data_IF_260100075216
#
_entry.id   IF_260100075216
#
_cell.length_a   1.000
_cell.length_b   1.000
_cell.length_c   1.000
_cell.angle_alpha   90.00
_cell.angle_beta   90.00
_cell.angle_gamma   90.00
#
_symmetry.space_group_name_H-M   'P 1'
#
loop_
_entity.id
_entity.type
_entity.pdbx_description
1 polymer ?
#
# COMPACT_ATOMS: atom_id res chain seq x y z
N UNK A 1 36.00 29.00 -2.26
CA UNK A 1 36.42 29.67 -0.69
C UNK A 1 38.12 28.93 -0.67
N UNK A 2 38.42 27.64 -0.52
CA UNK A 2 39.57 27.26 -0.46
C UNK A 2 40.92 28.05 -1.36
N UNK A 3 40.08 28.20 -2.71
CA UNK A 3 41.18 28.57 -3.49
C UNK A 3 41.39 30.15 -3.62
N UNK A 4 40.56 30.65 -3.35
CA UNK A 4 41.25 32.21 -2.86
C UNK A 4 41.88 32.79 -1.62
N UNK A 5 41.72 31.88 -0.54
CA UNK A 5 42.33 31.87 -0.11
C UNK A 5 44.04 31.53 -0.02
N UNK A 6 44.20 30.45 -0.73
CA UNK A 6 45.76 30.34 -0.78
C UNK A 6 46.00 31.30 -2.29
N UNK A 7 45.55 32.03 -3.28
CA UNK A 7 46.09 33.65 -3.77
C UNK A 7 46.15 34.18 -2.70
N UNK A 8 45.38 34.71 -1.46
CA UNK A 8 45.80 35.63 -0.82
C UNK A 8 47.16 35.72 -0.07
N UNK A 9 47.25 34.25 0.27
CA UNK A 9 48.83 34.12 1.09
C UNK A 9 49.86 33.83 0.20
N UNK A 10 49.66 33.31 -0.93
CA UNK A 10 50.57 33.80 -2.05
C UNK A 10 51.04 35.06 -2.81
N UNK A 11 50.32 36.22 -2.58
CA UNK A 11 50.47 37.82 -2.47
C UNK A 11 50.85 38.33 -1.41
N UNK A 12 50.86 38.09 -0.36
CA UNK A 12 51.49 38.25 0.73
C UNK A 12 52.34 37.57 1.23
N UNK A 13 52.88 36.54 0.67
CA UNK A 13 54.10 35.88 0.37
C UNK A 13 55.29 36.93 -0.85
N UNK A 14 54.48 37.14 -1.63
CA UNK A 14 55.02 38.03 -2.97
C UNK A 14 55.43 39.47 -2.35
N UNK A 15 54.54 39.99 -1.50
CA UNK A 15 54.57 41.21 -1.05
C UNK A 15 55.86 41.39 0.15
N UNK A 16 56.24 40.39 1.04
CA UNK A 16 56.90 40.10 2.11
C UNK A 16 58.12 39.76 1.58
N UNK A 17 58.37 38.93 0.36
CA UNK A 17 59.85 38.62 -1.05
C UNK A 17 59.98 40.25 -1.01
N UNK A 18 58.97 41.06 -1.68
CA UNK A 18 59.36 42.87 -2.17
C UNK A 18 60.33 43.38 -1.08
N UNK A 19 59.98 43.19 0.23
CA UNK A 19 60.35 44.00 1.58
C UNK A 19 61.48 43.40 2.22
N UNK A 20 61.46 42.35 2.16
CA UNK A 20 63.04 41.21 2.48
C UNK A 20 64.36 41.67 0.90
N UNK A 21 63.64 42.52 0.46
CA UNK A 21 64.53 42.71 -0.97
C UNK A 21 64.79 44.09 -0.87
N UNK A 22 65.13 44.75 0.77
CA UNK A 22 65.49 45.81 1.13
C UNK A 22 66.63 46.56 0.56
N UNK A 23 66.28 47.34 -0.54
CA UNK A 23 67.77 47.92 -1.17
C UNK A 23 68.71 48.43 -0.17
N UNK A 24 68.76 48.81 0.97
CA UNK A 24 68.95 49.17 1.99
C UNK A 24 70.45 48.23 2.24
N UNK A 25 70.14 46.93 2.67
CA UNK A 25 71.08 46.06 2.96
C UNK A 25 71.72 45.35 1.90
N UNK A 26 71.49 46.14 0.55
CA UNK A 26 72.34 45.49 -0.57
C UNK A 26 73.44 46.44 -0.70
N UNK A 27 72.88 48.23 -0.63
CA UNK A 27 73.26 49.26 -0.91
C UNK A 27 74.94 49.36 0.46
N UNK A 28 74.59 48.90 1.57
CA UNK A 28 75.64 48.42 2.51
C UNK A 28 76.81 47.53 2.96
N UNK A 29 76.12 46.93 2.36
CA UNK A 29 76.77 45.29 1.72
C UNK A 29 77.84 46.20 -0.15
N UNK A 30 77.52 46.29 -0.40
CA UNK A 30 78.36 46.79 -1.92
C UNK A 30 79.00 48.11 -1.78
N UNK A 31 78.83 48.72 -0.31
CA UNK A 31 79.72 49.90 0.17
C UNK A 31 81.29 49.69 0.12
N UNK A 32 81.54 48.43 0.22
CA UNK A 32 82.83 48.05 0.69
C UNK A 32 83.53 47.03 0.15
N UNK A 33 82.81 46.37 -1.07
CA UNK A 33 83.14 45.86 -2.24
C UNK A 33 84.16 45.55 -2.92
N UNK A 34 85.28 46.20 -3.19
CA UNK A 34 86.80 46.26 -3.86
C UNK A 34 86.91 45.46 -5.04
N UNK A 35 86.37 44.62 -5.64
CA UNK A 35 86.51 43.67 -6.38
C UNK A 35 85.36 42.92 -6.92
N UNK A 36 84.87 43.09 -8.05
CA UNK A 36 83.74 42.66 -8.92
C UNK A 36 83.95 40.94 -8.56
N UNK A 37 84.61 40.25 -8.38
CA UNK A 37 84.56 38.75 -8.00
C UNK A 37 84.07 38.35 -6.62
N UNK A 38 84.38 39.31 -6.13
CA UNK A 38 83.56 38.96 -4.69
C UNK A 38 81.79 39.37 -4.54
N UNK A 39 81.33 40.11 -5.29
CA UNK A 39 80.25 40.81 -5.72
C UNK A 39 79.33 39.32 -6.16
N UNK A 40 79.67 38.91 -6.57
CA UNK A 40 78.75 37.34 -7.16
C UNK A 40 78.94 36.42 -6.04
N UNK A 41 79.92 35.89 -5.35
CA UNK A 41 79.91 35.38 -4.18
C UNK A 41 78.89 35.46 -2.96
N UNK A 42 78.85 36.50 -2.41
CA UNK A 42 78.08 37.13 -1.83
C UNK A 42 76.85 37.60 -2.16
N UNK A 43 75.84 37.72 -3.31
CA UNK A 43 75.32 38.04 -4.23
C UNK A 43 74.51 36.04 -4.06
N UNK A 44 75.03 35.65 -4.38
CA UNK A 44 75.31 34.06 -4.25
C UNK A 44 74.43 33.51 -2.93
N UNK A 45 75.57 33.61 -2.02
CA UNK A 45 75.08 33.20 -0.63
C UNK A 45 74.23 34.24 -0.02
N UNK A 46 73.85 35.19 0.01
CA UNK A 46 72.53 35.58 0.22
C UNK A 46 71.35 35.44 -0.39
N UNK A 47 71.09 35.16 -1.43
CA UNK A 47 69.98 34.54 -2.30
C UNK A 47 69.95 33.18 -1.64
N UNK A 48 70.98 32.59 -1.59
CA UNK A 48 71.42 31.45 -0.90
C UNK A 48 70.18 31.10 0.66
N UNK A 49 70.94 31.83 1.40
CA UNK A 49 70.72 32.38 2.50
C UNK A 49 68.36 32.66 2.55
N UNK A 50 68.47 33.12 1.78
CA UNK A 50 67.05 33.64 1.17
C UNK A 50 66.17 32.41 0.72
N UNK A 51 66.42 32.14 0.17
CA UNK A 51 65.85 30.76 -0.42
C UNK A 51 65.47 29.65 1.05
N UNK A 52 66.76 29.68 1.20
CA UNK A 52 66.41 28.36 2.48
C UNK A 52 65.41 29.29 3.88
N UNK A 53 65.61 30.52 3.75
CA UNK A 53 64.61 30.74 5.15
C UNK A 53 63.44 31.05 4.56
N UNK A 54 63.16 31.36 3.18
CA UNK A 54 61.74 30.70 2.66
C UNK A 54 61.31 29.95 2.74
N UNK A 55 62.41 28.70 2.12
CA UNK A 55 61.97 27.14 2.22
C UNK A 55 60.93 26.80 3.35
N UNK A 56 61.85 27.21 4.63
CA UNK A 56 61.84 27.04 5.73
C UNK A 56 60.25 27.39 6.33
N UNK A 57 60.27 28.54 6.10
CA UNK A 57 59.06 29.22 6.44
C UNK A 57 57.62 28.92 5.66
N UNK A 58 58.04 28.33 4.53
CA UNK A 58 56.92 27.45 3.59
C UNK A 58 56.43 26.37 4.16
N UNK A 59 57.47 25.93 4.42
CA UNK A 59 57.47 24.16 4.90
C UNK A 59 56.37 24.06 6.06
N UNK A 60 56.96 25.15 7.01
CA UNK A 60 56.20 25.37 8.44
C UNK A 60 54.96 25.86 8.20
N UNK A 61 54.39 26.92 7.04
CA UNK A 61 53.09 27.28 7.01
C UNK A 61 51.97 26.18 6.21
N UNK A 62 52.87 25.43 5.40
CA UNK A 62 52.07 23.97 4.77
C UNK A 62 51.44 22.91 5.61
N UNK A 63 52.66 22.95 6.77
CA UNK A 63 52.28 21.80 7.50
C UNK A 63 51.28 22.17 9.16
N UNK A 64 51.72 23.36 9.18
CA UNK A 64 50.87 24.01 9.99
C UNK A 64 49.02 23.59 9.70
N UNK A 65 49.05 24.60 8.35
CA UNK A 65 47.61 24.21 7.38
C UNK A 65 47.15 22.85 7.32
N UNK A 66 48.48 21.88 6.99
CA UNK A 66 47.94 20.46 6.58
C UNK A 66 47.01 19.95 8.21
N UNK A 67 47.76 20.11 9.49
CA UNK A 67 47.35 19.86 10.46
C UNK A 67 46.34 20.56 10.90
N UNK A 68 45.98 21.43 10.51
CA UNK A 68 45.07 22.20 11.31
C UNK A 68 43.53 21.38 10.41
N UNK A 69 43.76 21.17 8.86
CA UNK A 69 42.85 20.26 8.23
C UNK A 69 42.67 19.41 8.64
N UNK A 70 43.36 18.10 9.06
CA UNK A 70 43.56 16.79 9.41
C UNK A 70 42.79 16.63 11.13
N UNK A 71 42.95 17.90 12.03
CA UNK A 71 41.85 18.22 12.79
C UNK A 71 40.51 18.18 13.00
N UNK A 72 40.26 19.41 11.64
CA UNK A 72 38.97 19.59 11.20
C UNK A 72 38.32 18.53 10.39
N UNK A 73 38.91 17.87 9.97
CA UNK A 73 38.39 16.72 9.02
C UNK A 73 38.11 15.56 10.49
N UNK A 74 38.96 15.09 11.43
CA UNK A 74 38.84 14.36 12.20
C UNK A 74 38.03 14.44 12.99
N UNK A 75 37.57 15.73 13.59
CA UNK A 75 35.95 16.24 14.30
C UNK A 75 35.03 16.17 13.63
N UNK A 76 35.36 16.39 12.57
CA UNK A 76 33.79 16.60 11.62
C UNK A 76 34.03 14.60 10.99
N UNK A 77 34.88 13.78 10.78
CA UNK A 77 34.31 12.04 10.91
C UNK A 77 33.24 11.76 11.93
N UNK A 78 34.40 12.16 13.09
CA UNK A 78 33.40 11.94 14.46
C UNK A 78 32.16 11.80 14.90
N UNK A 79 31.71 13.30 14.42
CA UNK A 79 30.28 13.90 14.23
C UNK A 79 29.55 12.99 13.48
N UNK A 80 30.04 13.00 12.35
CA UNK A 80 28.92 11.97 11.08
C UNK A 80 29.33 10.54 11.90
N UNK A 81 29.75 9.95 12.21
CA UNK A 81 30.33 8.59 12.67
C UNK A 81 28.74 8.45 14.14
N UNK A 82 28.80 9.21 14.74
CA UNK A 82 27.78 9.29 16.17
C UNK A 82 26.30 9.74 15.31
N UNK A 83 26.53 10.44 14.15
CA UNK A 83 25.01 10.74 13.88
C UNK A 83 24.83 9.11 12.92
N UNK A 84 25.61 8.75 12.02
CA UNK A 84 25.30 7.34 11.52
C UNK A 84 24.71 6.32 12.49
N UNK A 85 25.49 6.15 13.75
CA UNK A 85 24.87 5.21 14.58
C UNK A 85 23.68 5.57 15.08
N UNK A 86 23.27 7.37 15.53
CA UNK A 86 22.02 7.44 16.06
C UNK A 86 20.57 7.01 14.97
N UNK A 87 21.35 7.56 13.73
CA UNK A 87 20.06 6.98 12.55
C UNK A 87 20.47 5.65 12.25
N UNK A 88 21.17 4.45 12.06
CA UNK A 88 21.18 3.20 12.41
C UNK A 88 20.26 2.82 13.21
N UNK A 89 20.40 2.60 15.05
CA UNK A 89 18.88 2.83 15.96
C UNK A 89 18.02 3.45 15.58
N UNK A 90 17.85 4.64 15.20
CA UNK A 90 16.05 4.94 14.67
C UNK A 90 15.45 3.99 13.29
N UNK A 91 16.37 3.83 12.39
CA UNK A 91 16.04 2.68 11.47
C UNK A 91 15.79 1.02 12.04
N UNK A 92 16.77 0.61 13.27
CA UNK A 92 16.08 -0.58 13.67
C UNK A 92 15.09 -0.52 14.29
N UNK A 93 14.78 0.61 15.29
CA UNK A 93 13.30 0.62 15.28
C UNK A 93 12.07 1.16 14.80
N UNK A 94 12.15 1.93 14.05
CA UNK A 94 11.18 1.88 12.90
C UNK A 94 11.09 0.46 11.96
N UNK A 95 11.46 -0.46 11.88
CA UNK A 95 11.86 -1.12 10.84
C UNK A 95 10.98 -2.20 11.73
N UNK A 96 11.66 -2.14 13.22
CA UNK A 96 10.56 -3.03 14.24
C UNK A 96 9.31 -2.92 14.21
N UNK A 97 8.98 -1.26 14.08
CA UNK A 97 7.58 -0.75 14.44
C UNK A 97 6.92 -1.11 13.39
N UNK A 98 7.37 -0.87 12.12
CA UNK A 98 7.03 -1.24 10.41
C UNK A 98 6.30 -3.12 10.42
N UNK A 99 7.08 -3.87 11.09
CA UNK A 99 6.72 -5.15 11.54
C UNK A 99 5.87 -5.43 12.21
N UNK A 100 5.72 -5.03 13.40
CA UNK A 100 4.46 -5.19 14.60
C UNK A 100 3.21 -4.41 13.86
N UNK A 101 3.53 -3.32 13.26
CA UNK A 101 2.31 -2.87 12.59
C UNK A 101 1.34 -3.88 11.54
N UNK A 102 2.44 -4.33 10.32
CA UNK A 102 2.17 -4.96 9.46
C UNK A 102 1.63 -6.49 9.81
N UNK A 103 2.11 -7.07 11.00
CA UNK A 103 1.58 -7.68 12.04
C UNK A 103 -0.06 -7.95 12.54
N UNK A 104 0.11 -6.59 13.24
CA UNK A 104 -1.57 -6.46 13.71
C UNK A 104 -2.66 -5.88 12.52
N UNK A 105 -2.02 -5.36 11.31
CA UNK A 105 -2.73 -4.86 10.73
C UNK A 105 -3.01 -6.18 9.82
N UNK A 106 -2.66 -7.63 9.44
CA UNK A 106 -2.93 -8.65 8.71
C UNK A 106 -3.92 -9.67 9.69
N UNK A 107 -3.22 -9.61 11.08
CA UNK A 107 -4.88 -10.31 12.19
C UNK A 107 -5.97 -9.20 12.47
N UNK A 108 -6.07 -7.79 12.49
CA UNK A 108 -7.19 -7.26 12.03
C UNK A 108 -7.58 -7.52 10.89
N UNK A 109 -7.54 -7.77 9.58
CA UNK A 109 -8.22 -7.50 8.27
C UNK A 109 -8.90 -9.45 8.59
N UNK A 110 -8.18 -10.19 9.02
CA UNK A 110 -8.64 -11.47 8.89
C UNK A 110 -9.73 -11.41 9.83
N UNK A 111 -9.79 -11.13 10.90
CA UNK A 111 -11.03 -10.82 11.81
C UNK A 111 -12.44 -10.03 11.58
N UNK A 112 -12.00 -8.67 10.44
CA UNK A 112 -12.67 -8.25 10.11
C UNK A 112 -13.92 -9.24 8.92
N UNK A 113 -12.48 -9.91 7.87
CA UNK A 113 -12.96 -10.92 7.48
C UNK A 113 -14.19 -11.64 7.64
N UNK A 114 -13.86 -12.52 8.84
CA UNK A 114 -14.63 -13.41 9.39
C UNK A 114 -15.70 -13.20 9.76
N UNK A 115 -15.63 -11.91 10.36
CA UNK A 115 -17.02 -10.84 11.09
C UNK A 115 -17.60 -10.75 9.97
N UNK A 116 -17.20 -10.23 9.01
CA UNK A 116 -18.31 -9.67 7.54
C UNK A 116 -19.19 -11.37 6.93
N UNK A 117 -18.02 -12.58 6.90
CA UNK A 117 -18.63 -13.50 6.32
C UNK A 117 -19.71 -14.08 7.12
N UNK A 118 -19.76 -14.33 9.16
CA UNK A 118 -20.82 -14.57 10.03
C UNK A 118 -22.16 -13.63 9.46
N UNK A 119 -21.70 -12.54 9.46
CA UNK A 119 -22.95 -11.33 9.29
C UNK A 119 -23.45 -11.84 8.33
N UNK A 120 -23.06 -11.87 6.96
CA UNK A 120 -23.85 -12.44 5.74
C UNK A 120 -24.61 -14.00 6.39
N UNK A 121 -23.52 -14.68 6.67
CA UNK A 121 -24.18 -16.51 6.72
C UNK A 121 -25.42 -16.03 7.64
N UNK A 122 -25.50 -15.05 8.99
CA UNK A 122 -27.05 -15.00 9.72
C UNK A 122 -27.56 -14.35 8.92
N UNK A 123 -27.76 -13.07 8.28
CA UNK A 123 -28.30 -12.39 7.11
C UNK A 123 -29.06 -13.68 6.15
N UNK A 124 -28.01 -14.52 5.79
CA UNK A 124 -28.54 -15.36 4.65
C UNK A 124 -29.47 -16.31 5.26
N UNK A 125 -28.71 -16.48 6.23
CA UNK A 125 -29.39 -18.04 7.52
C UNK A 125 -31.43 -17.29 7.30
N UNK A 126 -31.30 -15.98 7.79
CA UNK A 126 -32.36 -15.18 8.26
C UNK A 126 -33.81 -15.09 7.37
N UNK A 127 -33.08 -15.20 6.11
CA UNK A 127 -33.86 -14.93 4.59
C UNK A 127 -34.04 -16.81 4.08
N UNK A 128 -33.47 -17.89 4.73
CA UNK A 128 -33.51 -18.94 4.24
C UNK A 128 -34.74 -19.49 3.66
N UNK A 129 -35.72 -19.00 4.87
CA UNK A 129 -37.54 -19.39 4.06
C UNK A 129 -38.09 -18.51 3.17
N UNK A 130 -37.63 -17.40 2.78
CA UNK A 130 -38.33 -16.42 1.62
C UNK A 130 -37.79 -16.87 0.09
N UNK A 131 -38.64 -16.31 -0.22
CA UNK A 131 -38.78 -16.25 -1.67
C UNK A 131 -39.27 -15.10 -2.17
N UNK A 132 -38.49 -14.51 -3.24
CA UNK A 132 -38.34 -13.35 -4.03
C UNK A 132 -39.48 -13.60 -5.67
N UNK A 133 -40.51 -13.26 -5.18
CA UNK A 133 -41.71 -13.42 -6.54
C UNK A 133 -41.78 -12.13 -7.57
N UNK A 134 -41.09 -12.14 -8.51
CA UNK A 134 -41.06 -11.21 -9.87
C UNK A 134 -42.32 -11.22 -10.55
N UNK A 135 -42.78 -10.13 -11.13
CA UNK A 135 -43.90 -10.13 -11.95
C UNK A 135 -45.08 -10.73 -11.45
N UNK A 136 -45.44 -10.33 -10.33
CA UNK A 136 -47.12 -11.15 -9.49
C UNK A 136 -47.63 -10.19 -9.91
N UNK A 137 -48.86 -10.25 -10.47
CA UNK A 137 -50.12 -9.62 -10.92
C UNK A 137 -50.50 -8.56 -9.69
N UNK A 138 -50.62 -7.26 -10.58
CA UNK A 138 -51.22 -6.69 -8.81
C UNK A 138 -52.55 -6.21 -9.07
N UNK A 139 -53.50 -5.91 -8.22
CA UNK A 139 -54.74 -5.74 -8.38
C UNK A 139 -55.34 -5.29 -7.35
N UNK A 140 -56.41 -3.99 -7.63
CA UNK A 140 -57.07 -3.49 -6.46
C UNK A 140 -57.71 -4.43 -5.70
N UNK A 141 -57.73 -4.05 -3.75
CA UNK A 141 -58.18 -5.15 -2.98
C UNK A 141 -57.94 -5.89 -2.68
N UNK A 142 -56.40 -6.36 -3.06
CA UNK A 142 -55.99 -7.63 -3.42
C UNK A 142 -55.46 -8.49 -1.66
N UNK A 143 -56.01 -9.55 -1.92
CA UNK A 143 -55.07 -9.95 -0.71
C UNK A 143 -54.06 -11.31 -1.36
N UNK A 144 -52.80 -10.35 -1.04
CA UNK A 144 -51.78 -11.22 -1.56
C UNK A 144 -51.71 -12.65 -1.41
N UNK A 145 -51.81 -13.29 0.43
CA UNK A 145 -51.43 -14.25 0.93
C UNK A 145 -52.34 -15.16 -0.19
N UNK A 146 -53.39 -14.83 0.04
CA UNK A 146 -54.78 -15.94 -0.91
C UNK A 146 -54.24 -15.90 -2.05
N UNK A 147 -53.74 -14.87 -2.87
CA UNK A 147 -53.54 -15.00 -4.49
C UNK A 147 -52.29 -15.34 -4.70
N UNK A 148 -51.17 -15.77 -3.44
CA UNK A 148 -50.16 -16.31 -4.04
C UNK A 148 -50.33 -18.10 -3.72
N UNK A 149 -50.89 -18.21 -2.89
CA UNK A 149 -51.34 -19.52 -2.53
C UNK A 149 -52.38 -20.09 -3.89
N UNK A 150 -52.94 -19.85 -4.32
CA UNK A 150 -53.69 -19.71 -5.49
C UNK A 150 -53.04 -19.96 -6.71
N UNK A 151 -52.07 -19.23 -6.32
CA UNK A 151 -51.25 -19.20 -7.87
C UNK A 151 -49.97 -20.44 -7.79
N UNK A 152 -49.63 -20.71 -6.57
CA UNK A 152 -49.17 -21.70 -6.17
C UNK A 152 -50.10 -23.12 -6.06
N UNK A 153 -50.85 -23.06 -5.78
CA UNK A 153 -52.17 -24.42 -6.32
C UNK A 153 -52.68 -24.52 -7.45
N UNK A 154 -52.66 -23.15 -8.67
CA UNK A 154 -53.27 -23.52 -9.83
C UNK A 154 -51.66 -24.25 -10.43
N UNK A 155 -51.00 -23.28 -10.59
CA UNK A 155 -49.48 -23.48 -11.94
C UNK A 155 -48.68 -24.35 -11.22
N UNK A 156 -48.38 -24.56 -10.03
CA UNK A 156 -47.42 -25.26 -9.41
C UNK A 156 -48.09 -27.33 -8.57
N UNK A 157 -49.79 -26.92 -9.03
CA UNK A 157 -50.20 -27.99 -8.32
C UNK A 157 -49.66 -28.49 -6.92
N UNK A 158 -49.13 -27.78 -5.97
CA UNK A 158 -48.69 -27.47 -4.51
C UNK A 158 -49.40 -26.91 -3.75
N UNK A 159 -50.17 -27.42 -2.83
CA UNK A 159 -51.22 -27.35 -1.88
C UNK A 159 -50.38 -26.45 -0.41
N UNK A 160 -50.81 -25.51 -0.37
CA UNK A 160 -50.13 -24.46 0.65
C UNK A 160 -51.51 -24.21 1.72
N UNK A 161 -51.55 -24.29 3.00
CA UNK A 161 -52.17 -23.86 3.94
C UNK A 161 -51.84 -21.81 4.25
N UNK A 162 -53.04 -21.36 4.76
CA UNK A 162 -52.66 -20.17 5.41
C UNK A 162 -51.25 -19.71 6.32
N UNK A 163 -51.33 -21.12 7.07
CA UNK A 163 -49.74 -20.85 7.84
C UNK A 163 -48.97 -21.24 7.54
N UNK A 164 -48.58 -21.63 6.42
CA UNK A 164 -47.45 -21.74 5.42
C UNK A 164 -46.99 -20.67 4.80
N UNK A 165 -47.48 -20.16 4.78
CA UNK A 165 -47.23 -18.13 4.41
C UNK A 165 -47.25 -17.39 5.68
N UNK A 166 -45.63 -17.36 6.35
CA UNK A 166 -45.79 -16.03 7.32
C UNK A 166 -45.82 -15.15 7.19
N UNK A 167 -45.53 -14.62 6.08
CA UNK A 167 -45.25 -13.15 5.54
C UNK A 167 -45.41 -13.22 4.31
N UNK A 168 -46.10 -11.79 3.69
CA UNK A 168 -46.23 -11.30 2.36
C UNK A 168 -45.85 -10.41 2.38
N UNK A 169 -45.23 -9.44 1.36
CA UNK A 169 -45.41 -8.15 0.90
C UNK A 169 -44.85 -7.31 0.23
N UNK A 170 -44.76 -6.27 -0.65
CA UNK A 170 -44.23 -5.54 -1.99
C UNK A 170 -43.12 -5.11 -1.48
N UNK A 171 -41.73 -5.69 -2.22
CA UNK A 171 -40.85 -4.61 -1.97
C UNK A 171 -41.02 -3.29 -2.60
N UNK A 172 -40.28 -2.21 -2.09
CA UNK A 172 -39.65 -1.40 -3.01
C UNK A 172 -39.51 -1.48 -4.42
N UNK A 173 -39.74 -0.69 -5.35
CA UNK A 173 -39.28 -0.89 -6.68
C UNK A 173 -39.49 0.10 -7.74
N UNK A 174 -38.49 0.60 -8.60
CA UNK A 174 -38.80 1.08 -9.56
C UNK A 174 -39.64 1.15 -10.47
N UNK A 175 -39.06 -0.47 -10.96
CA UNK A 175 -40.29 -0.88 -11.84
C UNK A 175 -41.70 -1.60 -11.21
N UNK A 176 -42.34 -1.59 -11.91
CA UNK A 176 -43.99 -2.22 -11.91
C UNK A 176 -44.36 -3.23 -12.64
N UNK A 177 -44.90 -4.14 -11.82
CA UNK A 177 -45.44 -4.41 -10.28
C UNK A 177 -44.25 -4.72 -9.90
N UNK A 178 -44.35 -3.85 -8.81
CA UNK A 178 -42.95 -4.36 -7.45
C UNK A 178 -43.05 -5.70 -7.39
N UNK A 179 -41.62 -6.35 -7.05
CA UNK A 179 -41.70 -7.80 -6.21
C UNK A 179 -42.28 -8.05 -5.13
N UNK A 180 -42.91 -9.09 -4.99
CA UNK A 180 -43.28 -9.50 -3.44
C UNK A 180 -41.34 -10.26 -2.72
N UNK A 181 -41.79 -10.13 -1.34
CA UNK A 181 -41.19 -11.04 -0.62
C UNK A 181 -42.34 -11.98 -0.16
N UNK A 182 -42.10 -13.21 -0.02
CA UNK A 182 -43.02 -14.40 0.83
C UNK A 182 -42.32 -15.09 1.43
N UNK A 183 -42.43 -15.04 2.90
CA UNK A 183 -41.80 -15.90 3.99
C UNK A 183 -42.51 -17.16 4.72
N UNK A 184 -42.17 -18.34 3.71
CA UNK A 184 -42.85 -19.34 4.33
C UNK A 184 -42.01 -20.09 6.01
N UNK A 185 -43.49 -20.76 6.28
CA UNK A 185 -43.20 -21.28 7.76
C UNK A 185 -41.91 -21.90 7.82
N UNK A 186 -41.77 -23.09 6.58
CA UNK A 186 -40.04 -23.96 6.74
C UNK A 186 -39.32 -24.03 5.51
N UNK A 187 -38.34 -24.93 5.33
CA UNK A 187 -37.47 -25.48 4.43
C UNK A 187 -37.70 -26.15 3.64
N UNK A 188 -38.69 -27.06 4.00
CA UNK A 188 -39.62 -28.01 3.30
C UNK A 188 -40.67 -27.64 2.41
N UNK A 189 -41.45 -26.64 3.08
CA UNK A 189 -42.70 -25.90 2.30
C UNK A 189 -42.14 -24.92 1.22
N UNK A 190 -41.11 -24.05 1.85
CA UNK A 190 -40.13 -23.37 0.05
C UNK A 190 -39.55 -24.51 -0.25
N UNK A 191 -39.36 -25.78 -0.11
CA UNK A 191 -38.46 -26.39 -1.05
C UNK A 191 -39.16 -27.17 -2.24
N UNK A 192 -40.21 -27.59 -1.69
CA UNK A 192 -41.70 -28.28 -2.87
C UNK A 192 -42.01 -27.75 -3.39
N UNK A 193 -42.66 -25.88 -2.92
CA UNK A 193 -42.61 -24.91 -3.98
C UNK A 193 -41.39 -24.73 -5.22
N UNK A 194 -40.45 -24.48 -4.53
CA UNK A 194 -38.92 -24.01 -5.28
C UNK A 194 -38.77 -25.25 -6.46
N UNK A 195 -38.56 -26.74 -6.16
CA UNK A 195 -38.40 -27.69 -7.34
C UNK A 195 -39.56 -27.24 -8.14
N UNK A 196 -40.51 -27.01 -8.00
CA UNK A 196 -41.41 -27.32 -9.47
C UNK A 196 -41.20 -25.52 -10.07
N UNK A 197 -40.96 -24.79 -9.76
CA UNK A 197 -41.19 -23.29 -10.26
C UNK A 197 -40.73 -22.76 -11.15
N UNK A 198 -40.09 -23.96 -12.55
CA UNK A 198 -39.77 -23.44 -14.13
C UNK A 198 -41.50 -23.97 -14.36
N UNK A 199 -42.50 -24.66 -13.67
CA UNK A 199 -43.61 -24.87 -14.93
C UNK A 199 -44.91 -23.75 -14.47
N UNK A 200 -44.13 -22.65 -13.55
CA UNK A 200 -45.22 -21.53 -13.50
C UNK A 200 -45.77 -20.56 -14.51
N UNK A 201 -46.78 -20.48 -15.03
CA UNK A 201 -47.22 -20.16 -15.87
C UNK A 201 -47.37 -18.36 -16.58
N UNK A 202 -46.64 -17.94 -17.10
CA UNK A 202 -46.87 -16.56 -17.55
C UNK A 202 -45.58 -16.21 -17.59
N UNK A 203 -45.70 -14.68 -16.90
CA UNK A 203 -44.07 -13.89 -16.38
C UNK A 203 -43.90 -13.90 -14.94
N UNK A 204 -44.59 -14.76 -14.11
CA UNK A 204 -44.57 -14.61 -12.56
C UNK A 204 -42.98 -16.10 -12.78
N UNK A 205 -41.92 -14.82 -11.77
CA UNK A 205 -40.68 -15.48 -11.88
C UNK A 205 -40.64 -15.71 -10.27
N UNK A 206 -40.33 -17.39 -9.55
CA UNK A 206 -39.83 -17.32 -7.95
C UNK A 206 -38.09 -17.31 -7.91
N UNK A 207 -37.55 -17.03 -7.44
CA UNK A 207 -36.27 -16.70 -6.73
C UNK A 207 -35.78 -16.75 -5.39
N UNK A 208 -35.20 -17.53 -4.88
CA UNK A 208 -34.38 -17.36 -3.54
C UNK A 208 -33.95 -15.74 -3.02
N UNK A 209 -34.48 -15.66 -2.12
CA UNK A 209 -33.91 -14.30 -1.42
C UNK A 209 -32.11 -14.19 -0.96
N UNK A 210 -31.35 -14.12 -2.00
CA UNK A 210 -30.03 -14.10 -1.44
C UNK A 210 -29.53 -12.75 -0.96
N UNK A 211 -28.98 -12.56 -0.17
CA UNK A 211 -28.00 -11.59 0.11
C UNK A 211 -27.72 -10.91 -1.11
N UNK A 212 -26.90 -9.46 -0.90
CA UNK A 212 -26.00 -8.71 -1.99
C UNK A 212 -24.71 -9.34 -1.77
N UNK A 213 -24.41 -9.80 -0.76
CA UNK A 213 -22.84 -10.25 -0.58
C UNK A 213 -22.60 -11.98 -1.41
N UNK A 214 -23.49 -12.38 -1.23
CA UNK A 214 -24.31 -13.99 -1.91
C UNK A 214 -23.99 -13.66 -3.52
N UNK A 215 -24.96 -12.49 -3.71
CA UNK A 215 -25.07 -12.45 -4.86
C UNK A 215 -23.69 -11.92 -5.44
N UNK A 216 -23.04 -10.91 -5.63
CA UNK A 216 -21.91 -10.54 -5.75
C UNK A 216 -20.81 -11.68 -5.81
N UNK A 217 -20.86 -12.67 -5.06
CA UNK A 217 -20.28 -13.68 -5.53
C UNK A 217 -20.34 -14.78 -6.55
N UNK A 218 -21.78 -14.88 -6.84
CA UNK A 218 -22.32 -15.83 -7.49
C UNK A 218 -21.89 -14.72 -8.83
N UNK A 219 -22.09 -13.54 -9.10
CA UNK A 219 -21.56 -12.69 -10.20
C UNK A 219 -20.24 -13.08 -10.59
N UNK A 220 -19.59 -13.20 -9.45
CA UNK A 220 -17.86 -13.23 -9.28
C UNK A 220 -17.31 -14.55 -9.89
N UNK A 221 -18.19 -15.69 -9.75
CA UNK A 221 -18.04 -17.23 -10.25
C UNK A 221 -18.23 -17.23 -11.59
N UNK A 222 -19.88 -16.67 -11.92
CA UNK A 222 -19.27 -16.56 -13.19
C UNK A 222 -18.78 -15.50 -14.04
N UNK A 223 -18.25 -14.78 -13.86
CA UNK A 223 -17.50 -14.12 -14.61
C UNK A 223 -15.95 -14.33 -14.78
N UNK A 224 -15.87 -15.59 -13.94
CA UNK A 224 -14.11 -16.28 -13.86
C UNK A 224 -14.61 -17.36 -15.23
N UNK A 225 -15.55 -17.74 -15.28
CA UNK A 225 -15.83 -18.79 -16.82
C UNK A 225 -15.00 -20.14 -16.43
N UNK A 226 -14.51 -20.29 -15.37
CA UNK A 226 -13.87 -21.70 -14.66
C UNK A 226 -15.53 -22.42 -14.33
N UNK A 227 -16.68 -21.93 -14.29
CA UNK A 227 -17.90 -22.95 -14.10
C UNK A 227 -18.44 -22.53 -15.16
N UNK A 228 -19.55 -24.06 -15.55
CA UNK A 228 -20.71 -24.80 -16.44
C UNK A 228 -21.65 -23.71 -15.60
N UNK A 229 -21.99 -24.40 -14.60
CA UNK A 229 -22.86 -23.62 -13.57
C UNK A 229 -22.74 -23.07 -12.43
N UNK A 230 -23.27 -22.00 -11.58
CA UNK A 230 -23.12 -21.36 -10.47
C UNK A 230 -24.15 -21.62 -9.94
N UNK A 231 -25.12 -21.45 -8.60
CA UNK A 231 -26.01 -21.63 -8.31
C UNK A 231 -26.33 -21.66 -6.34
N UNK A 232 -27.26 -21.12 -5.97
CA UNK A 232 -27.15 -20.98 -4.32
C UNK A 232 -28.33 -22.29 -3.85
N UNK A 233 -27.77 -22.75 -3.30
CA UNK A 233 -28.68 -23.76 -2.29
C UNK A 233 -28.05 -23.99 -0.94
N UNK A 234 -29.01 -23.81 0.16
CA UNK A 234 -29.03 -23.80 1.89
C UNK A 234 -28.40 -23.04 1.82
N UNK A 235 -28.19 -21.56 2.01
CA UNK A 235 -27.45 -20.61 2.34
C UNK A 235 -25.80 -20.90 1.85
N UNK A 236 -25.93 -21.67 1.15
CA UNK A 236 -24.26 -22.08 0.53
C UNK A 236 -24.16 -21.70 -1.02
N UNK A 237 -23.08 -20.75 -1.94
CA UNK A 237 -22.71 -21.09 -3.13
C UNK A 237 -21.87 -21.88 -3.79
N UNK A 238 -22.44 -22.46 -4.54
CA UNK A 238 -21.42 -23.42 -5.42
C UNK A 238 -20.91 -23.06 -6.72
N UNK A 239 -20.69 -24.02 -7.59
CA UNK A 239 -20.07 -23.73 -8.80
C UNK A 239 -19.88 -25.32 -9.16
N UNK A 240 -19.72 -25.84 -10.65
CA UNK A 240 -19.70 -26.81 -11.05
C UNK A 240 -18.78 -26.46 -11.93
N UNK A 241 -17.86 -27.26 -11.92
CA UNK A 241 -16.82 -27.13 -13.71
C UNK A 241 -17.54 -27.77 -14.56
N UNK A 242 -16.58 -27.72 -15.87
CA UNK A 242 -17.20 -28.59 -16.94
C UNK A 242 -16.77 -30.34 -16.90
N UNK A 243 -15.83 -30.33 -15.75
CA UNK A 243 -15.26 -31.47 -15.52
C UNK A 243 -16.35 -32.45 -13.93
N UNK A 244 -17.51 -31.33 -13.69
CA UNK A 244 -18.25 -32.20 -13.80
C UNK A 244 -18.20 -31.78 -11.63
N UNK A 245 -16.52 -31.27 -11.33
CA UNK A 245 -16.31 -31.16 -10.05
C UNK A 245 -17.34 -29.68 -9.36
N UNK A 246 -17.76 -29.93 -7.89
CA UNK A 246 -19.11 -29.23 -7.57
C UNK A 246 -18.27 -28.34 -6.33
N UNK A 247 -17.98 -27.25 -6.16
CA UNK A 247 -17.11 -26.51 -5.17
C UNK A 247 -17.92 -25.98 -4.80
N UNK A 248 -18.17 -25.97 -2.68
CA UNK A 248 -19.09 -25.05 -2.04
C UNK A 248 -18.01 -23.36 -2.10
N UNK A 249 -18.25 -22.25 -2.40
CA UNK A 249 -17.35 -20.84 -2.12
C UNK A 249 -17.88 -20.15 -1.33
N UNK A 250 -16.67 -19.63 -0.63
CA UNK A 250 -17.07 -18.09 0.53
C UNK A 250 -16.51 -16.83 -0.48
N UNK A 251 -16.80 -16.03 0.65
CA UNK A 251 -16.93 -14.65 -0.23
C UNK A 251 -15.32 -14.45 -0.48
N UNK A 252 -14.68 -14.75 0.04
CA UNK A 252 -13.04 -14.43 -0.02
C UNK A 252 -11.98 -15.54 -0.11
N UNK A 253 -12.70 -16.42 -1.11
CA UNK A 253 -12.44 -17.68 -1.32
C UNK A 253 -11.50 -17.29 -3.16
N UNK A 254 -10.17 -17.61 -2.87
CA UNK A 254 -9.16 -17.69 -4.26
C UNK A 254 -10.06 -18.77 -5.10
N UNK A 255 -10.14 -17.71 -6.50
CA UNK A 255 -11.18 -19.48 -7.18
C UNK A 255 -10.05 -20.45 -7.95
N UNK A 256 -9.08 -19.83 -7.93
CA UNK A 256 -8.18 -20.81 -8.91
C UNK A 256 -7.43 -21.52 -7.62
N UNK A 257 -7.23 -21.32 -6.41
CA UNK A 257 -7.03 -22.03 -5.44
C UNK A 257 -8.01 -23.80 -4.94
N UNK A 258 -9.22 -22.73 -5.14
CA UNK A 258 -10.02 -24.33 -4.82
C UNK A 258 -10.31 -24.68 -5.87
N UNK A 259 -9.83 -24.98 -6.63
CA UNK A 259 -10.07 -25.66 -8.25
C UNK A 259 -8.71 -26.97 -8.59
N UNK A 260 -7.61 -26.39 -7.80
CA UNK A 260 -6.13 -26.93 -7.82
C UNK A 260 -6.54 -28.72 -6.70
#
# INVERSE_FOLDING_TARGET
MIYQDFQKDLDEIKFSLRDVTAKDDLNEMTKDLVKTSDLENIVTGIVKKLFSKFESSLEKKMNDKVIKIQDEMKEKVEVLSIKNEDLKKRLEVGTAQITSIKKEFSETVQVAKQANMSSNYNEQYSRKNNIKVFNFPRREKQNLRQDFINLVKGDLNVTLEERDVVAIHRLPAEHKPSPLIVRLFSSDVKRSVMRVRKELKGRVKFVDDVTQMNMELIKRLERSQCFDQVWYFNCGIYGRTENGLQTKFQMYDDINFQLR
#
